data_IF_443746563657
#
_entry.id   IF_443746563657
#
_cell.length_a   1.000
_cell.length_b   1.000
_cell.length_c   1.000
_cell.angle_alpha   90.00
_cell.angle_beta   90.00
_cell.angle_gamma   90.00
#
_symmetry.space_group_name_H-M   'P 1'
#
loop_
_entity.id
_entity.type
_entity.pdbx_description
1 polymer ?
#
# COMPACT_ATOMS: atom_id res chain seq x y z
N UNK A 1 24.93 -5.20 -14.10
CA UNK A 1 24.72 -4.11 -13.04
C UNK A 1 23.85 -4.94 -12.13
N UNK A 2 22.89 -5.84 -11.98
CA UNK A 2 22.65 -5.94 -10.91
C UNK A 2 23.10 -6.93 -10.40
N UNK A 3 23.50 -7.76 -10.61
CA UNK A 3 24.34 -8.88 -10.12
C UNK A 3 26.31 -8.32 -9.41
N UNK A 4 26.73 -6.99 -10.02
CA UNK A 4 27.92 -6.74 -9.19
C UNK A 4 27.09 -6.34 -8.21
N UNK A 5 26.18 -5.14 -7.78
CA UNK A 5 26.23 -4.58 -6.88
C UNK A 5 25.77 -5.81 -5.67
N UNK A 6 24.79 -6.25 -6.39
CA UNK A 6 24.67 -7.75 -5.21
C UNK A 6 26.16 -8.18 -4.68
N UNK A 7 26.86 -8.54 -5.50
CA UNK A 7 28.30 -8.76 -5.02
C UNK A 7 29.15 -8.42 -4.15
N UNK A 8 29.26 -6.68 -4.09
CA UNK A 8 29.31 -5.96 -3.65
C UNK A 8 29.04 -5.45 -2.16
N UNK A 9 27.68 -5.68 -2.02
CA UNK A 9 26.44 -5.55 -1.24
C UNK A 9 26.89 -6.55 -0.15
N UNK A 10 26.81 -7.86 -0.76
CA UNK A 10 27.26 -8.88 -0.02
C UNK A 10 28.63 -8.75 1.10
N UNK A 11 29.91 -8.50 0.12
CA UNK A 11 31.54 -8.28 0.67
C UNK A 11 31.21 -7.49 2.39
N UNK A 12 30.13 -6.74 2.03
CA UNK A 12 30.31 -5.36 3.45
C UNK A 12 29.12 -5.65 4.39
N UNK A 13 28.42 -6.57 4.29
CA UNK A 13 27.83 -7.72 4.98
C UNK A 13 27.29 -6.56 6.35
N UNK A 14 26.90 -5.55 5.89
CA UNK A 14 25.86 -4.58 7.15
C UNK A 14 24.52 -4.23 6.40
N UNK A 15 23.24 -4.56 7.08
CA UNK A 15 22.12 -4.40 6.66
C UNK A 15 21.96 -2.91 7.13
N UNK A 16 22.79 -1.85 7.57
CA UNK A 16 22.83 -0.56 7.77
C UNK A 16 23.33 0.24 6.14
N UNK A 17 24.32 -0.61 5.30
CA UNK A 17 24.79 -0.49 4.06
C UNK A 17 23.50 0.24 3.34
N UNK A 18 22.46 -0.23 3.18
CA UNK A 18 21.59 0.35 2.07
C UNK A 18 21.07 1.66 3.14
N UNK A 19 20.98 1.61 3.77
CA UNK A 19 20.68 2.97 4.47
C UNK A 19 21.66 4.44 4.21
N UNK A 20 22.80 3.81 4.22
CA UNK A 20 23.92 4.69 4.17
C UNK A 20 24.16 5.07 2.45
N UNK A 21 24.30 3.91 1.77
CA UNK A 21 24.02 4.51 0.35
C UNK A 21 22.90 5.38 -0.05
N UNK A 22 22.14 5.45 0.31
CA UNK A 22 20.46 5.88 0.13
C UNK A 22 20.90 7.14 0.40
N UNK A 23 21.42 7.55 1.73
CA UNK A 23 21.70 8.77 2.40
C UNK A 23 22.58 9.68 1.95
N UNK A 24 23.80 8.32 1.27
CA UNK A 24 25.03 9.18 0.02
C UNK A 24 24.33 9.74 -1.11
N UNK A 25 23.50 8.84 -1.54
CA UNK A 25 23.27 9.40 -3.00
C UNK A 25 22.04 10.21 -2.50
N UNK A 26 21.40 10.82 -1.90
CA UNK A 26 20.33 11.65 -1.61
C UNK A 26 21.09 13.49 -0.89
N UNK A 27 22.58 12.61 -0.24
CA UNK A 27 23.93 14.09 0.15
C UNK A 27 23.78 14.39 -1.32
N UNK A 28 24.25 13.56 -2.39
CA UNK A 28 25.16 13.95 -3.93
C UNK A 28 24.15 14.31 -4.69
N UNK A 29 23.21 13.96 -4.92
CA UNK A 29 21.91 14.17 -5.66
C UNK A 29 21.24 15.48 -5.52
N UNK A 30 21.00 15.36 -3.92
CA UNK A 30 19.87 16.66 -3.21
C UNK A 30 18.53 16.13 -4.07
N UNK A 31 18.34 14.59 -3.79
CA UNK A 31 16.79 14.54 -4.38
C UNK A 31 16.20 14.37 -3.04
N UNK A 32 14.94 14.95 -2.65
CA UNK A 32 14.18 14.31 -1.41
C UNK A 32 13.51 13.06 -0.77
N UNK A 33 13.35 12.37 -2.08
CA UNK A 33 12.42 11.08 -1.50
C UNK A 33 13.58 9.98 -1.83
N UNK A 34 14.64 10.47 -1.70
CA UNK A 34 15.55 9.18 -1.24
C UNK A 34 15.96 9.32 0.03
N UNK A 35 15.83 10.62 0.48
CA UNK A 35 15.86 10.24 2.35
C UNK A 35 14.53 9.46 2.34
N UNK A 36 13.75 9.43 2.43
CA UNK A 36 12.45 8.53 2.59
C UNK A 36 12.89 6.66 2.41
N UNK A 37 13.70 6.65 1.01
CA UNK A 37 14.05 5.13 0.67
C UNK A 37 15.34 4.48 2.28
N UNK A 38 15.71 5.79 2.58
CA UNK A 38 16.71 5.33 3.54
C UNK A 38 16.50 4.93 4.84
N UNK A 39 14.60 5.04 5.26
CA UNK A 39 14.48 5.19 6.56
C UNK A 39 13.57 3.71 6.04
N UNK A 40 13.12 3.57 4.90
CA UNK A 40 12.23 2.06 4.59
C UNK A 40 13.95 1.24 5.14
N UNK A 41 14.98 1.27 4.86
CA UNK A 41 16.02 0.18 5.82
C UNK A 41 15.61 -0.06 7.12
N UNK A 42 15.00 0.31 7.83
CA UNK A 42 15.08 -0.34 9.27
C UNK A 42 13.32 -0.48 9.36
N UNK A 43 12.16 -0.62 7.99
CA UNK A 43 11.78 -1.10 7.93
C UNK A 43 11.72 -2.71 7.07
N UNK A 44 12.08 -2.93 6.40
CA UNK A 44 12.09 -4.05 5.59
C UNK A 44 14.02 -4.65 5.86
N UNK A 45 13.58 -5.85 5.71
CA UNK A 45 15.27 -6.94 5.60
C UNK A 45 15.84 -6.39 4.38
N UNK A 46 17.55 -7.04 4.66
CA UNK A 46 17.89 -6.48 3.65
C UNK A 46 17.89 -7.31 1.96
N UNK A 47 17.08 -8.41 1.96
CA UNK A 47 16.40 -9.36 0.66
C UNK A 47 15.93 -8.57 0.15
N UNK A 48 14.53 -8.05 0.50
CA UNK A 48 13.39 -7.74 1.05
C UNK A 48 13.98 -6.25 -0.07
N UNK A 49 14.31 -5.06 0.94
CA UNK A 49 14.77 -4.09 0.47
C UNK A 49 15.76 -4.36 -1.10
N UNK A 50 16.38 -5.14 -1.19
CA UNK A 50 16.82 -5.54 -2.24
C UNK A 50 16.18 -5.87 -3.15
N UNK A 51 15.51 -6.39 -3.47
CA UNK A 51 14.63 -6.52 -4.87
C UNK A 51 13.34 -5.67 -4.61
N UNK A 52 12.90 -4.70 -3.62
CA UNK A 52 12.42 -3.76 -4.51
C UNK A 52 13.19 -2.35 -4.90
N UNK A 53 13.87 -2.24 -4.72
CA UNK A 53 14.93 -1.63 -5.06
C UNK A 53 15.56 -1.78 -6.61
N UNK A 54 15.34 -3.10 -6.95
CA UNK A 54 15.92 -4.12 -8.50
C UNK A 54 14.65 -4.04 -9.23
N UNK A 55 13.68 -4.50 -8.74
CA UNK A 55 12.43 -4.66 -9.33
C UNK A 55 12.08 -2.65 -9.64
N UNK A 56 11.69 -1.77 -8.65
CA UNK A 56 11.10 -0.66 -9.32
C UNK A 56 12.90 0.25 -9.35
N UNK A 57 13.77 -0.07 -9.61
CA UNK A 57 14.79 0.80 -10.55
C UNK A 57 14.30 1.89 -11.13
N UNK A 58 14.36 2.97 -11.18
CA UNK A 58 14.83 4.05 -12.00
C UNK A 58 13.00 4.81 -12.20
N UNK A 59 11.80 3.92 -11.38
CA UNK A 59 10.10 4.42 -11.01
C UNK A 59 10.31 5.52 -9.35
N UNK A 60 9.19 6.11 -9.36
CA UNK A 60 8.49 6.92 -9.16
C UNK A 60 7.23 6.14 -8.08
N UNK A 61 7.41 6.18 -6.91
CA UNK A 61 6.55 5.32 -6.63
C UNK A 61 5.86 6.78 -5.17
N UNK A 62 4.66 6.61 -5.09
CA UNK A 62 3.84 7.08 -4.13
C UNK A 62 3.29 6.72 -3.52
N UNK A 63 3.10 6.48 -2.22
CA UNK A 63 2.45 6.02 -1.17
C UNK A 63 0.80 6.62 -1.00
N UNK A 64 -0.28 5.68 -0.46
CA UNK A 64 -1.47 6.45 -0.65
C UNK A 64 -1.36 6.88 0.90
N UNK A 65 -2.16 7.88 1.53
CA UNK A 65 -1.88 8.45 2.79
C UNK A 65 -2.60 7.25 3.51
N UNK A 66 -2.67 7.94 5.17
CA UNK A 66 -3.54 6.81 5.82
C UNK A 66 -4.84 6.80 5.78
N UNK A 67 -5.31 8.42 5.39
CA UNK A 67 -6.94 8.76 5.30
C UNK A 67 -7.28 8.05 4.05
N UNK A 68 -6.72 8.07 2.74
CA UNK A 68 -6.80 7.27 1.93
C UNK A 68 -7.28 5.77 2.25
N UNK A 69 -6.12 4.64 2.50
CA UNK A 69 -6.34 3.79 2.86
C UNK A 69 -7.25 3.29 3.68
N UNK A 70 -7.53 4.15 4.96
CA UNK A 70 -8.64 4.12 5.98
C UNK A 70 -9.85 4.49 4.85
N UNK A 71 -10.13 5.21 4.17
CA UNK A 71 -11.33 5.62 3.02
C UNK A 71 -11.03 4.36 2.11
N UNK A 72 -10.46 3.94 1.53
CA UNK A 72 -11.03 2.58 0.88
C UNK A 72 -11.39 1.01 1.57
N UNK A 73 -10.63 1.14 2.80
CA UNK A 73 -11.46 -0.18 3.74
C UNK A 73 -12.63 0.66 4.13
N UNK A 74 -12.89 1.47 4.61
CA UNK A 74 -14.58 2.02 4.90
C UNK A 74 -15.72 1.17 3.86
N UNK A 75 -15.06 1.90 1.98
CA UNK A 75 -15.62 1.75 0.95
C UNK A 75 -15.89 -0.41 0.80
N UNK A 76 -14.94 -0.80 0.74
CA UNK A 76 -14.91 -2.22 1.12
C UNK A 76 -15.98 -2.76 2.21
N UNK A 77 -15.89 -1.89 3.55
CA UNK A 77 -16.73 -2.46 4.36
C UNK A 77 -18.02 -2.55 3.87
N UNK A 78 -18.81 -1.39 3.51
CA UNK A 78 -19.82 -0.89 2.81
C UNK A 78 -20.03 -2.15 1.79
N UNK A 79 -19.27 -2.48 0.93
CA UNK A 79 -19.56 -3.18 0.11
C UNK A 79 -19.65 -4.57 0.75
N UNK A 80 -19.26 -5.26 1.91
CA UNK A 80 -19.37 -6.62 2.09
C UNK A 80 -20.66 -6.59 2.90
N UNK A 81 -20.67 -5.01 3.50
CA UNK A 81 -22.40 -5.13 4.47
C UNK A 81 -23.27 -5.04 3.66
N UNK A 82 -23.47 -4.76 2.59
CA UNK A 82 -24.37 -4.67 1.59
C UNK A 82 -24.58 -5.90 0.47
N UNK A 83 -23.12 -6.10 0.03
CA UNK A 83 -23.32 -6.83 -1.44
C UNK A 83 -22.90 -8.64 -0.41
N UNK A 84 -22.91 -8.32 0.15
CA UNK A 84 -22.72 -10.06 0.83
C UNK A 84 -23.73 -10.09 1.93
N UNK A 85 -23.66 -9.58 3.18
CA UNK A 85 -24.59 -9.66 3.87
C UNK A 85 -26.19 -8.96 3.89
N UNK A 86 -26.45 -8.01 2.57
CA UNK A 86 -27.64 -7.78 2.01
C UNK A 86 -28.15 -6.51 2.99
N UNK A 87 -27.48 -6.01 3.74
CA UNK A 87 -27.64 -4.48 4.37
C UNK A 87 -28.35 -3.79 3.64
N UNK A 88 -29.02 -2.45 3.60
CA UNK A 88 -28.85 -1.24 3.27
C UNK A 88 -27.90 -0.16 3.02
N UNK A 89 -27.84 0.63 2.17
CA UNK A 89 -26.89 1.78 2.49
C UNK A 89 -27.21 2.28 3.54
N UNK A 90 -27.76 2.58 4.45
CA UNK A 90 -28.25 3.69 5.13
C UNK A 90 -27.74 2.17 6.50
N UNK A 91 -28.27 1.39 6.97
CA UNK A 91 -27.64 0.11 7.75
C UNK A 91 -26.37 0.07 7.84
N UNK A 92 -25.51 -0.21 6.36
CA UNK A 92 -24.50 0.01 6.08
C UNK A 92 -23.16 1.27 6.75
N UNK A 93 -23.74 2.29 6.17
CA UNK A 93 -23.29 3.62 6.88
C UNK A 93 -22.99 3.56 8.05
N UNK A 94 -24.73 3.57 8.72
CA UNK A 94 -24.51 3.61 10.65
C UNK A 94 -23.74 2.59 11.62
N UNK A 95 -22.73 1.49 10.21
CA UNK A 95 -22.13 0.38 11.50
C UNK A 95 -20.58 0.74 11.26
N UNK A 96 -19.84 1.81 9.92
CA UNK A 96 -18.53 2.37 10.15
C UNK A 96 -18.69 3.64 11.54
N UNK A 97 -17.23 3.68 12.00
CA UNK A 97 -16.88 3.67 13.17
C UNK A 97 -16.51 5.05 13.11
N UNK A 98 -16.37 6.67 13.65
CA UNK A 98 -15.41 7.59 13.86
C UNK A 98 -15.29 8.23 12.73
N UNK A 99 -16.35 8.19 11.58
CA UNK A 99 -16.07 8.63 10.16
C UNK A 99 -17.47 10.23 10.33
N UNK A 100 -16.84 11.02 9.88
CA UNK A 100 -17.56 12.91 9.23
C UNK A 100 -18.06 12.35 8.75
N UNK A 101 -19.30 13.38 8.07
CA UNK A 101 -20.60 13.23 7.27
C UNK A 101 -19.54 13.48 5.80
N UNK A 102 -18.55 13.88 5.94
CA UNK A 102 -17.67 14.66 4.69
C UNK A 102 -17.03 13.08 4.33
N UNK A 103 -16.49 12.30 4.89
CA UNK A 103 -15.88 11.20 5.44
C UNK A 103 -16.86 10.19 4.50
N UNK A 104 -17.62 10.26 4.99
CA UNK A 104 -18.90 9.23 4.67
C UNK A 104 -19.25 9.55 3.09
N UNK A 105 -19.41 10.83 2.87
CA UNK A 105 -19.60 11.33 1.18
C UNK A 105 -18.22 10.17 0.24
N UNK A 106 -17.28 10.63 0.87
CA UNK A 106 -16.02 10.26 -0.11
C UNK A 106 -16.24 8.28 0.02
N UNK A 107 -16.56 7.60 1.03
CA UNK A 107 -16.39 6.71 1.22
C UNK A 107 -17.80 6.04 0.35
N UNK A 108 -18.70 6.29 0.14
CA UNK A 108 -19.73 6.32 -0.03
C UNK A 108 -19.38 6.23 -2.10
N UNK A 109 -19.16 7.24 -1.99
CA UNK A 109 -18.65 7.77 -3.66
C UNK A 109 -17.42 6.64 -4.09
N UNK A 110 -16.57 6.01 -2.97
CA UNK A 110 -15.97 5.27 -3.78
C UNK A 110 -16.42 4.02 -3.65
N UNK A 111 -17.38 3.74 -2.48
CA UNK A 111 -18.11 2.19 -3.00
C UNK A 111 -18.54 1.98 -3.74
N UNK A 112 -19.48 3.03 -4.81
CA UNK A 112 -19.90 3.28 -5.86
C UNK A 112 -19.12 2.72 -6.98
N UNK A 113 -17.79 3.62 -7.25
CA UNK A 113 -16.68 3.05 -8.40
C UNK A 113 -16.25 1.68 -7.78
N UNK A 114 -16.21 1.11 -6.69
CA UNK A 114 -15.49 -0.66 -6.04
C UNK A 114 -16.38 -1.30 -6.86
N UNK A 115 -17.73 -1.28 -7.20
CA UNK A 115 -18.93 -2.11 -7.76
C UNK A 115 -18.38 -2.84 -8.81
N UNK A 116 -18.40 -1.87 -9.86
CA UNK A 116 -17.82 -2.59 -11.16
C UNK A 116 -16.83 -2.95 -11.18
N UNK A 117 -15.94 -2.39 -10.33
CA UNK A 117 -14.46 -3.13 -10.68
C UNK A 117 -14.74 -4.37 -9.56
N UNK A 118 -15.20 -5.26 -8.64
CA UNK A 118 -15.28 -6.13 -8.17
C UNK A 118 -15.92 -7.14 -9.12
N UNK A 119 -17.25 -6.68 -9.84
CA UNK A 119 -17.97 -7.29 -10.65
C UNK A 119 -17.03 -7.93 -11.56
N UNK A 120 -15.88 -6.87 -12.34
CA UNK A 120 -15.25 -7.19 -13.40
C UNK A 120 -14.39 -8.20 -13.41
N UNK A 121 -13.77 -8.06 -11.96
CA UNK A 121 -12.43 -9.27 -11.16
C UNK A 121 -12.98 -10.30 -10.68
N UNK A 122 -14.30 -10.81 -10.65
CA UNK A 122 -15.02 -12.14 -10.34
C UNK A 122 -14.60 -12.00 -8.85
N UNK A 123 -14.21 -10.61 -7.84
CA UNK A 123 -13.98 -11.01 -6.41
C UNK A 123 -15.31 -11.41 -5.70
N UNK A 124 -15.74 -12.40 -5.47
CA UNK A 124 -16.93 -12.43 -4.70
C UNK A 124 -16.54 -13.10 -3.37
N UNK A 125 -18.20 -13.45 -2.37
CA UNK A 125 -18.36 -13.61 -1.27
C UNK A 125 -17.36 -14.63 -0.50
N UNK A 126 -17.02 -15.99 -1.39
CA UNK A 126 -16.03 -16.99 -0.61
C UNK A 126 -14.30 -16.09 -0.44
N UNK A 127 -13.99 -15.51 -1.69
CA UNK A 127 -12.87 -14.74 -1.16
C UNK A 127 -12.58 -13.27 -0.24
N UNK A 128 -13.72 -13.00 -0.12
CA UNK A 128 -13.63 -11.87 0.71
C UNK A 128 -13.70 -12.05 2.15
N UNK A 129 -14.99 -13.64 2.45
CA UNK A 129 -15.03 -14.00 3.81
C UNK A 129 -13.79 -14.88 4.06
N UNK A 130 -12.89 -15.66 3.31
CA UNK A 130 -12.13 -16.52 3.96
C UNK A 130 -10.77 -15.61 3.64
N UNK A 131 -10.75 -14.80 3.45
CA UNK A 131 -9.28 -13.59 3.43
C UNK A 131 -8.38 -14.73 2.77
N UNK A 132 -8.66 -15.15 1.43
CA UNK A 132 -8.28 -16.22 0.97
C UNK A 132 -7.04 -15.13 -0.30
N UNK A 133 -5.66 -15.00 -0.15
CA UNK A 133 -4.73 -14.67 -0.94
C UNK A 133 -4.98 -14.89 -2.23
N UNK A 134 -4.74 -13.70 -3.16
CA UNK A 134 -4.54 -13.87 -4.68
C UNK A 134 -3.12 -14.16 -5.17
#
# INVERSE_FOLDING_TARGET
MKNSIKANLNNLHLSDIYSLILFIIYKIQDIPDYAVLSEMCYLLDGANLTRLLTYFAGRTITFPTEEDMSTMANALLLYQYINIEGSTLVEAQSKLEDVTPKQMDKITSLYLQILPIMKQYNIDRSQIQHGKKY
#
